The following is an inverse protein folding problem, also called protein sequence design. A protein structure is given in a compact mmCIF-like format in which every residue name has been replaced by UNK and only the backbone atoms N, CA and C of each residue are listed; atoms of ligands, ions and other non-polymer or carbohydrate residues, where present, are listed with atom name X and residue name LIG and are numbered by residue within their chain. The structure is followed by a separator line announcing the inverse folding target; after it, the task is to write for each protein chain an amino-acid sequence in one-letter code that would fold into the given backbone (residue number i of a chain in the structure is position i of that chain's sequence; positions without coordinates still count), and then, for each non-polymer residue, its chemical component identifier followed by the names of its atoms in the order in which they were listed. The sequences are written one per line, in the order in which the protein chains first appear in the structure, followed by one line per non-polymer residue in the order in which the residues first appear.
data_IF_908176610517
#
_entry.id   IF_908176610517
#
_cell.length_a   1.000
_cell.length_b   1.000
_cell.length_c   1.000
_cell.angle_alpha   90.00
_cell.angle_beta   90.00
_cell.angle_gamma   90.00
#
_symmetry.space_group_name_H-M   'P 1'
#
loop_
_entity.id
_entity.type
_entity.pdbx_description
1 polymer ?
#
# COMPACT_ATOMS: atom_id res chain seq x y z
N UNK A 1 -22.77 10.73 3.26
CA UNK A 1 -21.82 12.01 2.79
C UNK A 1 -21.45 11.43 1.55
N UNK A 2 -21.22 12.58 0.90
CA UNK A 2 -21.38 12.68 -0.69
C UNK A 2 -20.23 12.89 -1.34
N UNK A 3 -20.00 12.03 -2.17
CA UNK A 3 -18.39 12.24 -2.96
C UNK A 3 -17.41 13.26 -3.39
N UNK A 4 -18.50 14.36 -3.71
CA UNK A 4 -17.76 15.66 -3.78
C UNK A 4 -17.19 16.58 -2.38
N UNK A 5 -17.91 16.37 -1.51
CA UNK A 5 -17.42 16.76 -0.40
C UNK A 5 -16.15 16.21 0.16
N UNK A 6 -16.57 15.20 -0.21
CA UNK A 6 -15.14 14.36 0.39
C UNK A 6 -13.23 14.43 -0.60
N UNK A 7 -13.51 15.14 -1.35
CA UNK A 7 -12.33 15.21 -2.34
C UNK A 7 -11.99 16.92 -2.29
N UNK A 8 -12.85 17.46 -1.59
CA UNK A 8 -12.65 19.27 -1.17
C UNK A 8 -11.80 19.22 -0.11
N UNK A 9 -10.76 18.23 0.93
CA UNK A 9 -9.76 18.13 1.68
C UNK A 9 -9.68 16.52 1.74
N UNK A 10 -9.17 16.06 1.44
CA UNK A 10 -8.88 14.52 1.26
C UNK A 10 -7.90 14.23 2.59
N UNK A 11 -7.05 15.19 2.80
CA UNK A 11 -6.01 15.36 4.03
C UNK A 11 -7.02 15.14 5.48
N UNK A 12 -7.52 16.30 5.35
CA UNK A 12 -8.47 16.47 6.90
C UNK A 12 -9.58 15.11 6.75
N UNK A 13 -9.88 14.91 5.90
CA UNK A 13 -10.61 13.58 5.74
C UNK A 13 -10.29 12.19 6.25
N UNK A 14 -8.66 11.77 5.77
CA UNK A 14 -8.05 10.96 5.88
C UNK A 14 -7.58 10.97 7.73
N UNK A 15 -7.22 11.95 7.97
CA UNK A 15 -6.32 12.59 9.38
C UNK A 15 -7.33 12.12 10.58
N UNK A 16 -8.92 12.80 9.90
CA UNK A 16 -10.24 12.28 11.40
C UNK A 16 -10.42 11.12 10.75
N UNK A 17 -10.82 9.92 9.91
CA UNK A 17 -10.87 8.97 9.77
C UNK A 17 -9.85 8.21 10.44
N UNK A 18 -8.42 8.67 10.34
CA UNK A 18 -7.67 7.74 11.01
C UNK A 18 -8.15 7.76 13.02
N UNK A 19 -8.14 9.08 13.09
CA UNK A 19 -8.54 9.45 14.76
C UNK A 19 -9.58 8.76 15.45
N UNK A 20 -10.68 8.99 14.74
CA UNK A 20 -11.91 8.19 14.68
C UNK A 20 -12.13 7.13 15.10
N UNK A 21 -11.24 6.56 14.07
CA UNK A 21 -11.06 4.63 14.24
C UNK A 21 -9.98 4.23 15.33
N UNK A 22 -9.33 5.09 15.59
CA UNK A 22 -8.23 4.84 16.07
C UNK A 22 -7.12 3.90 15.65
N UNK A 23 -6.89 4.09 14.11
CA UNK A 23 -6.14 2.98 13.34
C UNK A 23 -5.39 3.40 12.43
N UNK A 24 -4.72 2.93 11.47
CA UNK A 24 -4.12 3.46 10.45
C UNK A 24 -5.26 3.60 9.30
N UNK A 25 -5.39 4.54 8.38
CA UNK A 25 -6.58 4.34 7.77
C UNK A 25 -6.04 4.80 6.44
N UNK A 26 -5.82 3.94 5.16
CA UNK A 26 -5.70 4.16 3.72
C UNK A 26 -6.35 4.46 2.86
N UNK A 27 -6.43 5.81 2.58
CA UNK A 27 -6.88 6.87 1.26
C UNK A 27 -7.00 6.34 -0.12
N UNK A 28 -6.77 4.69 -0.37
CA UNK A 28 -6.43 4.56 -2.26
C UNK A 28 -7.35 5.63 -2.82
N UNK A 29 -5.86 5.95 -4.22
CA UNK A 29 -6.78 7.01 -5.36
C UNK A 29 -5.72 7.16 -6.10
N UNK A 30 -5.85 8.14 -7.30
CA UNK A 30 -4.33 8.73 -7.74
C UNK A 30 -2.82 8.76 -6.87
N UNK A 31 -3.42 9.25 -5.92
CA UNK A 31 -2.74 9.75 -4.52
C UNK A 31 -2.94 8.74 -3.82
N UNK A 32 -2.14 7.83 -2.79
CA UNK A 32 -2.53 7.33 -1.64
C UNK A 32 -2.33 7.60 -0.82
N UNK A 33 -3.18 7.75 0.50
CA UNK A 33 -2.85 8.99 1.65
C UNK A 33 -3.14 7.99 2.53
N UNK A 34 -2.34 7.89 3.72
CA UNK A 34 -2.21 7.11 4.72
C UNK A 34 -1.90 7.84 6.04
N UNK A 35 -3.04 7.64 6.98
CA UNK A 35 -2.69 8.46 8.16
C UNK A 35 -3.02 7.12 9.03
N UNK A 36 -2.39 7.94 10.23
CA UNK A 36 -2.11 7.38 11.67
C UNK A 36 -3.21 8.24 12.91
N UNK A 37 -3.37 7.49 13.63
CA UNK A 37 -4.39 7.88 14.69
C UNK A 37 -3.72 9.09 15.40
N UNK A 38 -2.12 8.73 15.57
CA UNK A 38 -1.26 9.68 16.43
C UNK A 38 -0.92 11.24 15.14
N UNK A 39 -1.99 11.49 14.27
CA UNK A 39 -1.79 12.35 13.33
C UNK A 39 -0.70 12.19 12.17
N UNK A 40 0.16 11.14 11.77
CA UNK A 40 1.35 11.07 11.29
C UNK A 40 0.64 11.07 9.84
N UNK A 41 1.02 11.50 8.72
CA UNK A 41 0.50 11.16 7.78
C UNK A 41 1.47 10.53 6.65
N UNK A 42 1.33 9.85 5.51
CA UNK A 42 2.17 9.33 4.86
C UNK A 42 1.43 9.76 3.23
N UNK A 43 2.43 9.87 2.23
CA UNK A 43 1.63 10.80 0.84
C UNK A 43 2.45 9.55 0.04
N UNK A 44 1.66 8.06 -1.03
CA UNK A 44 2.32 7.15 -1.93
C UNK A 44 1.77 8.07 -3.40
N UNK A 45 2.69 8.75 -3.79
CA UNK A 45 2.49 9.35 -5.16
C UNK A 45 2.92 8.41 -6.21
N UNK A 46 1.73 7.87 -7.13
CA UNK A 46 2.26 6.47 -7.93
C UNK A 46 1.73 7.17 -9.46
N UNK A 47 0.80 7.77 -9.65
CA UNK A 47 -0.21 8.11 -10.46
C UNK A 47 0.30 6.98 -11.88
N UNK A 48 -0.01 6.07 -11.29
CA UNK A 48 -0.60 4.69 -12.20
C UNK A 48 -1.83 4.27 -12.48
N UNK A 49 -2.26 5.00 -13.89
CA UNK A 49 -3.29 4.58 -14.70
C UNK A 49 -4.26 3.32 -14.35
N UNK A 50 -2.82 2.43 -14.78
CA UNK A 50 -3.51 0.89 -14.51
C UNK A 50 -4.16 0.52 -12.91
N UNK A 51 -3.87 0.96 -11.53
CA UNK A 51 -4.25 0.90 -10.79
C UNK A 51 -5.78 1.17 -10.46
N UNK A 52 -6.12 1.67 -11.75
CA UNK A 52 -7.79 1.95 -11.24
C UNK A 52 -8.76 0.69 -11.92
N UNK A 53 -7.76 -0.41 -11.88
CA UNK A 53 -8.19 -2.18 -12.12
C UNK A 53 -9.39 -2.51 -10.86
N UNK A 54 -10.20 -3.15 -10.91
CA UNK A 54 -10.95 -3.61 -9.95
C UNK A 54 -10.51 -5.10 -9.55
N UNK A 55 -10.56 -4.59 -8.03
CA UNK A 55 -9.56 -6.10 -7.21
C UNK A 55 -8.23 -5.06 -6.67
N UNK A 56 -7.83 -4.44 -7.07
CA UNK A 56 -6.63 -3.33 -6.72
C UNK A 56 -6.43 -3.25 -5.20
N UNK A 57 -7.44 -2.73 -5.23
CA UNK A 57 -8.10 -2.68 -3.47
C UNK A 57 -7.67 -4.17 -2.51
N UNK A 58 -7.89 -4.78 -2.77
CA UNK A 58 -8.05 -6.20 -2.13
C UNK A 58 -6.24 -6.55 -2.28
N UNK A 59 -5.94 -6.28 -3.09
CA UNK A 59 -4.46 -6.91 -3.25
C UNK A 59 -3.49 -5.75 -2.24
N UNK A 60 -3.70 -4.46 -2.47
CA UNK A 60 -3.14 -3.56 -1.28
C UNK A 60 -3.37 -4.37 0.36
N UNK A 61 -4.58 -4.78 0.50
CA UNK A 61 -5.59 -5.08 1.82
C UNK A 61 -3.59 -6.43 2.30
N UNK A 62 -4.39 -7.68 0.93
CA UNK A 62 -3.44 -8.49 0.95
C UNK A 62 -1.96 -8.44 1.26
N UNK A 63 -1.36 -7.34 0.57
CA UNK A 63 0.38 -6.92 0.56
C UNK A 63 0.78 -6.23 1.72
N UNK A 64 -0.36 -4.90 2.81
CA UNK A 64 -0.28 -4.72 3.76
C UNK A 64 -0.33 -6.20 5.41
N UNK A 65 -1.37 -6.75 5.22
CA UNK A 65 -1.45 -8.00 5.87
C UNK A 65 -0.34 -9.01 6.17
N UNK A 66 0.52 -9.45 4.60
CA UNK A 66 0.98 -9.82 4.75
C UNK A 66 2.47 -9.47 5.28
N UNK A 67 3.19 -8.29 5.07
CA UNK A 67 4.34 -7.48 5.24
C UNK A 67 3.70 -7.15 6.96
N UNK A 68 2.81 -6.72 7.90
CA UNK A 68 2.28 -7.04 8.90
C UNK A 68 2.55 -8.26 9.25
N UNK A 69 2.05 -9.43 9.15
CA UNK A 69 2.43 -10.62 9.98
C UNK A 69 3.95 -10.76 9.84
N UNK A 70 4.21 -10.28 8.77
CA UNK A 70 6.08 -10.61 8.89
C UNK A 70 6.67 -9.73 9.93
N UNK A 71 6.02 -8.46 10.14
CA UNK A 71 6.70 -7.55 10.37
C UNK A 71 6.90 -7.53 11.99
N UNK A 72 5.30 -8.25 12.24
CA UNK A 72 5.41 -8.65 13.83
C UNK A 72 5.93 -9.94 14.34
N UNK A 73 6.47 -10.49 13.43
CA UNK A 73 7.63 -12.21 13.83
C UNK A 73 8.65 -11.03 14.17
N UNK A 74 8.99 -9.97 13.04
CA UNK A 74 10.21 -9.69 13.88
C UNK A 74 10.79 -8.78 14.82
N UNK A 75 9.55 -8.32 15.16
CA UNK A 75 9.42 -7.55 16.26
C UNK A 75 9.53 -8.27 17.38
N UNK A 76 9.42 -10.03 17.41
CA UNK A 76 9.37 -10.88 18.78
C UNK A 76 11.25 -11.12 18.23
N UNK A 77 11.65 -11.10 17.15
CA UNK A 77 13.23 -11.45 16.94
C UNK A 77 14.23 -10.64 17.44
N UNK A 78 13.77 -9.22 16.85
CA UNK A 78 15.02 -8.45 16.56
C UNK A 78 14.87 -7.18 17.61
N UNK A 79 13.43 -7.00 18.73
CA UNK A 79 12.92 -5.84 19.46
C UNK A 79 12.85 -4.50 18.58
N UNK A 80 12.56 -4.31 17.44
CA UNK A 80 12.23 -3.11 16.56
C UNK A 80 10.65 -3.20 16.77
N UNK A 81 10.35 -2.06 17.14
CA UNK A 81 9.07 -2.38 16.81
C UNK A 81 8.56 -2.11 16.03
N UNK A 82 7.45 -2.44 15.82
CA UNK A 82 6.08 -2.57 14.93
C UNK A 82 5.52 -1.06 14.92
N UNK A 83 5.32 -0.82 13.39
CA UNK A 83 5.19 0.55 12.88
C UNK A 83 3.77 0.46 11.69
N UNK A 84 2.64 0.01 11.81
CA UNK A 84 1.28 -0.08 10.92
C UNK A 84 1.54 0.94 9.86
N UNK A 85 1.70 2.30 10.41
CA UNK A 85 1.65 3.35 9.20
C UNK A 85 2.64 2.85 7.88
N UNK A 86 4.07 2.40 8.48
CA UNK A 86 5.30 2.25 7.85
C UNK A 86 4.92 0.82 7.48
N UNK A 87 4.28 -0.11 7.58
CA UNK A 87 3.92 -1.11 6.70
C UNK A 87 2.57 -0.86 5.44
N UNK A 88 2.15 0.38 6.13
CA UNK A 88 0.72 0.42 5.14
C UNK A 88 1.49 1.36 3.88
N UNK A 89 2.53 2.27 4.57
CA UNK A 89 3.17 2.91 3.35
C UNK A 89 3.95 2.25 2.20
N UNK A 90 4.67 1.45 2.89
CA UNK A 90 5.45 0.02 2.33
C UNK A 90 4.64 -0.62 1.18
N UNK A 91 3.52 -1.12 1.78
CA UNK A 91 2.53 -1.77 0.83
C UNK A 91 1.33 -1.49 -0.12
N UNK A 92 1.43 -0.19 0.05
CA UNK A 92 1.13 0.67 -0.98
C UNK A 92 2.30 1.27 -2.11
N UNK A 93 3.41 1.45 -1.82
CA UNK A 93 4.54 1.80 -1.88
C UNK A 93 5.36 0.51 -3.33
N UNK A 94 4.93 -1.05 -2.98
CA UNK A 94 4.95 -1.90 -3.86
C UNK A 94 3.84 -1.93 -4.72
N UNK A 95 2.77 -1.82 -4.19
CA UNK A 95 1.50 -2.08 -5.15
C UNK A 95 1.68 -1.15 -6.54
N UNK A 96 1.89 0.19 -5.97
CA UNK A 96 2.30 1.43 -6.96
C UNK A 96 3.79 0.77 -8.14
N UNK A 97 4.29 0.06 -7.39
CA UNK A 97 5.73 -0.20 -8.18
C UNK A 97 5.38 -1.45 -9.02
N UNK A 98 4.68 -2.52 -8.35
CA UNK A 98 3.86 -3.73 -9.75
C UNK A 98 2.89 -3.04 -10.50
N UNK A 99 1.98 -1.84 -10.53
CA UNK A 99 1.03 -1.40 -11.00
C UNK A 99 1.89 -0.70 -12.44
N UNK A 100 3.10 -0.01 -12.32
CA UNK A 100 4.04 1.01 -12.97
C UNK A 100 4.38 -0.52 -13.80
N UNK A 101 5.17 -1.40 -12.90
CA UNK A 101 5.72 -2.95 -13.99
C UNK A 101 5.08 -3.12 -15.20
N UNK A 102 3.45 -3.91 -14.39
CA UNK A 102 1.85 -3.92 -15.52
C UNK A 102 1.92 -3.32 -16.60
N UNK A 103 1.73 -2.27 -16.41
CA UNK A 103 1.52 -1.09 -16.88
C UNK A 103 2.48 -0.97 -18.59
N UNK A 104 3.65 -0.97 -17.99
CA UNK A 104 4.79 -1.03 -18.83
C UNK A 104 4.77 -2.45 -19.95
N UNK A 105 4.15 -3.62 -19.58
CA UNK A 105 4.03 -4.94 -20.30
C UNK A 105 2.58 -5.10 -20.97
N UNK A 106 2.06 -4.64 -20.38
CA UNK A 106 0.01 -5.08 -21.21
C UNK A 106 -0.86 -3.85 -21.38
N UNK A 107 -0.67 -2.83 -20.68
CA UNK A 107 -1.25 -1.41 -20.82
C UNK A 107 -2.59 -1.71 -20.11
N UNK A 108 -2.96 -2.45 -20.27
CA UNK A 108 -4.16 -3.27 -18.37
C UNK A 108 -3.83 -3.88 -17.33
N UNK A 109 -4.35 -3.50 -16.30
CA UNK A 109 -3.98 -4.30 -14.80
C UNK A 109 -4.84 -5.24 -14.52
N UNK A 110 -5.24 -6.22 -14.53
CA UNK A 110 -6.09 -6.74 -13.34
C UNK A 110 -5.86 -7.03 -12.06
N UNK A 111 -6.42 -7.99 -11.37
CA UNK A 111 -5.70 -7.45 -9.58
C UNK A 111 -4.73 -9.12 -9.63
N UNK A 112 -5.19 -10.03 -10.63
CA UNK A 112 -3.83 -11.10 -10.78
C UNK A 112 -2.14 -11.00 -11.34
N UNK A 113 -2.58 -10.08 -11.78
CA UNK A 113 -1.21 -9.51 -12.63
C UNK A 113 -0.76 -8.50 -11.74
N UNK A 114 -1.43 -7.50 -10.83
CA UNK A 114 -0.78 -6.96 -9.83
C UNK A 114 -0.24 -7.60 -8.66
N UNK A 115 -0.90 -8.60 -8.20
CA UNK A 115 -0.53 -9.66 -7.35
C UNK A 115 0.99 -9.98 -7.27
N UNK A 116 0.86 -11.09 -9.05
CA UNK A 116 2.45 -11.54 -10.05
C UNK A 116 3.03 -10.99 -9.48
N UNK A 117 3.11 -9.39 -9.85
CA UNK A 117 3.74 -8.63 -10.25
C UNK A 117 4.55 -8.03 -8.53
N UNK A 118 4.10 -7.82 -7.67
CA UNK A 118 4.01 -7.38 -6.39
C UNK A 118 4.94 -8.59 -5.77
N UNK A 119 4.43 -9.48 -5.68
CA UNK A 119 4.82 -10.75 -5.38
C UNK A 119 6.62 -11.29 -5.95
N UNK A 120 6.81 -10.86 -7.27
CA UNK A 120 7.80 -10.66 -7.48
C UNK A 120 9.06 -9.79 -7.53
N UNK A 121 8.31 -8.22 -7.16
CA UNK A 121 9.14 -6.99 -6.53
C UNK A 121 9.23 -7.20 -5.36
N UNK A 122 8.66 -7.85 -4.42
CA UNK A 122 8.93 -8.16 -2.84
C UNK A 122 10.02 -9.65 -2.88
N UNK A 123 9.65 -10.31 -3.94
CA UNK A 123 10.98 -11.70 -3.48
C UNK A 123 12.19 -10.88 -3.91
N UNK A 124 12.52 -10.06 -5.18
CA UNK A 124 14.09 -9.49 -5.52
C UNK A 124 13.96 -8.15 -4.76
N UNK A 125 13.53 -7.85 -3.97
CA UNK A 125 14.16 -7.20 -2.15
C UNK A 125 14.26 -7.83 -1.14
N UNK A 126 13.47 -8.92 -0.77
CA UNK A 126 13.73 -9.39 -0.08
C UNK A 126 14.63 -10.53 0.29
N UNK A 127 14.72 -11.65 -0.53
CA UNK A 127 15.71 -13.06 -1.29
C UNK A 127 16.74 -12.59 -1.09
N UNK A 128 17.91 -12.84 -0.03
CA UNK A 128 19.23 -12.73 -1.15
C UNK A 128 19.77 -13.56 -2.09
N UNK A 129 19.80 -13.24 -3.51
CA UNK A 129 20.07 -13.67 -4.42
C UNK A 129 19.44 -14.21 -5.57
N UNK A 130 18.29 -13.77 -5.61
CA UNK A 130 16.84 -13.81 -6.83
C UNK A 130 17.11 -13.63 -8.11
N UNK A 131 18.55 -12.71 -7.83
CA UNK A 131 19.47 -12.49 -9.43
C UNK A 131 20.73 -13.33 -10.54
N UNK A 132 20.48 -14.67 -9.71
CA UNK A 132 21.08 -15.51 -10.15
C UNK A 132 20.61 -16.95 -10.57
N UNK A 133 20.13 -16.30 -11.94
CA UNK A 133 19.22 -17.81 -12.58
C UNK A 133 19.43 -17.09 -14.16
#
# INVERSE_FOLDING_TARGET
MEKPALMADPFALVRRAAAEANAVFVLKGEVTLIAGPDGRTVVVDGLVPALAAGGSGDVLAGLIAALAARTVRLEAETGRPFDPLAVAAVGAALLTEAGRAVAASIGFSDAEDLCAAAGRIAAGAWLPGADRG
#
